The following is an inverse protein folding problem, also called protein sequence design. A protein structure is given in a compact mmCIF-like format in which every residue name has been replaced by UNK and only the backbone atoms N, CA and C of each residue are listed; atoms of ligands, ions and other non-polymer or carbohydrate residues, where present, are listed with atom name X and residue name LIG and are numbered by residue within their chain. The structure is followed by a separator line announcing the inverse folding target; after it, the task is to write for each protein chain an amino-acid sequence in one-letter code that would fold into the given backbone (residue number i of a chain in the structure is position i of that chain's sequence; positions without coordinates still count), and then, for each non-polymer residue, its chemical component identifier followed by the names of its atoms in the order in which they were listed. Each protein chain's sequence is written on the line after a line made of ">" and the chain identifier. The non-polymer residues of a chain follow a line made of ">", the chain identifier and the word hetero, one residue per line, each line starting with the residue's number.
data_IF_395025767379
#
_entry.id   IF_395025767379
#
_cell.length_a   1.000
_cell.length_b   1.000
_cell.length_c   1.000
_cell.angle_alpha   90.00
_cell.angle_beta   90.00
_cell.angle_gamma   90.00
#
_symmetry.space_group_name_H-M   'P 1'
#
loop_
_entity.id
_entity.type
_entity.pdbx_description
1 polymer ?
#
# COMPACT_ATOMS: atom_id res chain seq x y z
N UNK A 1 35.83 -28.08 -61.46
CA UNK A 1 36.18 -26.53 -61.90
C UNK A 1 35.58 -26.09 -61.18
N UNK A 2 35.74 -26.03 -59.56
CA UNK A 2 36.97 -25.56 -58.66
C UNK A 2 37.24 -24.03 -58.02
N UNK A 3 36.67 -24.12 -56.98
CA UNK A 3 37.14 -23.00 -56.29
C UNK A 3 36.67 -23.28 -54.47
N UNK A 4 36.62 -24.25 -54.07
CA UNK A 4 36.99 -24.25 -52.69
C UNK A 4 38.19 -24.42 -52.47
N UNK A 5 38.24 -23.25 -52.18
CA UNK A 5 39.54 -22.79 -51.97
C UNK A 5 39.92 -22.83 -50.53
N UNK A 6 41.03 -23.74 -50.13
CA UNK A 6 40.93 -24.16 -48.83
C UNK A 6 41.59 -22.68 -47.96
N UNK A 7 40.42 -22.46 -46.95
CA UNK A 7 40.60 -21.00 -46.31
C UNK A 7 41.81 -21.56 -45.25
N UNK A 8 43.06 -21.40 -44.91
CA UNK A 8 43.83 -21.33 -44.46
C UNK A 8 43.54 -20.26 -43.06
N UNK A 9 42.68 -20.51 -42.07
CA UNK A 9 42.19 -19.87 -41.52
C UNK A 9 43.72 -19.33 -40.30
N UNK A 10 43.97 -18.64 -40.24
CA UNK A 10 45.63 -17.89 -39.51
C UNK A 10 44.92 -17.96 -38.50
N UNK A 11 45.41 -18.53 -37.07
CA UNK A 11 45.28 -18.54 -35.93
C UNK A 11 45.62 -17.14 -35.29
N UNK A 12 46.50 -16.01 -35.95
CA UNK A 12 45.83 -14.40 -35.62
C UNK A 12 44.54 -13.87 -35.84
N UNK A 13 44.54 -14.41 -37.30
CA UNK A 13 43.06 -13.58 -37.86
C UNK A 13 42.14 -14.10 -37.34
N UNK A 14 41.85 -15.47 -36.55
CA UNK A 14 40.86 -16.38 -36.09
C UNK A 14 40.61 -15.64 -34.84
N UNK A 15 41.60 -15.47 -33.94
CA UNK A 15 41.63 -14.58 -32.85
C UNK A 15 41.32 -13.18 -32.82
N UNK A 16 41.67 -12.34 -33.84
CA UNK A 16 41.01 -11.51 -34.28
C UNK A 16 39.41 -11.28 -34.57
N UNK A 17 39.22 -12.24 -35.23
CA UNK A 17 37.77 -12.14 -35.58
C UNK A 17 36.96 -12.73 -34.20
N UNK A 18 37.24 -13.74 -32.95
CA UNK A 18 36.90 -14.21 -32.18
C UNK A 18 36.66 -12.52 -30.82
N UNK A 19 37.51 -12.04 -31.05
CA UNK A 19 37.93 -10.61 -29.86
C UNK A 19 36.84 -10.12 -30.73
N UNK A 20 36.41 -9.52 -31.70
CA UNK A 20 35.99 -8.45 -32.50
C UNK A 20 33.98 -8.99 -31.84
N UNK A 21 33.90 -10.24 -32.64
CA UNK A 21 32.47 -10.93 -32.06
C UNK A 21 32.23 -10.91 -30.57
N UNK A 22 33.48 -10.85 -29.59
CA UNK A 22 33.06 -11.01 -28.25
C UNK A 22 32.77 -9.60 -27.62
N UNK A 23 33.07 -8.43 -28.39
CA UNK A 23 33.26 -7.44 -27.87
C UNK A 23 32.51 -6.82 -28.19
N UNK A 24 31.56 -7.02 -29.99
CA UNK A 24 30.33 -6.58 -30.15
C UNK A 24 29.07 -7.51 -29.18
N UNK A 25 28.65 -8.30 -28.80
CA UNK A 25 28.06 -9.28 -27.92
C UNK A 25 28.12 -8.33 -26.39
N UNK A 26 29.07 -8.39 -25.89
CA UNK A 26 28.91 -7.66 -24.98
C UNK A 26 28.38 -5.88 -24.50
N UNK A 27 28.73 -5.24 -26.12
CA UNK A 27 28.05 -3.81 -26.60
C UNK A 27 26.60 -4.06 -26.11
N UNK A 28 26.21 -5.12 -26.80
CA UNK A 28 25.01 -5.15 -27.23
C UNK A 28 24.36 -5.72 -25.97
N UNK A 29 24.51 -6.22 -25.52
CA UNK A 29 23.98 -6.86 -23.56
C UNK A 29 23.99 -5.81 -22.64
N UNK A 30 25.01 -5.21 -22.47
CA UNK A 30 25.40 -4.01 -21.82
C UNK A 30 24.09 -2.78 -22.49
N UNK A 31 24.45 -2.76 -23.76
CA UNK A 31 23.19 -1.56 -24.33
C UNK A 31 21.74 -1.69 -24.21
N UNK A 32 21.51 -2.60 -24.70
CA UNK A 32 19.72 -3.59 -23.89
C UNK A 32 19.50 -3.59 -22.48
N UNK A 33 20.20 -4.04 -21.54
CA UNK A 33 20.45 -4.11 -20.09
C UNK A 33 20.62 -2.50 -19.88
N UNK A 34 21.22 -1.50 -20.33
CA UNK A 34 21.41 0.07 -19.88
C UNK A 34 19.92 0.80 -20.35
N UNK A 35 19.10 0.18 -21.59
CA UNK A 35 18.05 0.83 -22.44
C UNK A 35 16.93 -0.39 -21.34
N UNK A 36 16.77 -1.21 -20.59
CA UNK A 36 15.90 -1.85 -20.20
C UNK A 36 15.99 -0.91 -18.75
N UNK A 37 16.84 -0.69 -17.94
CA UNK A 37 17.34 0.00 -16.97
C UNK A 37 16.32 1.38 -16.92
N UNK A 38 16.50 2.17 -18.11
CA UNK A 38 15.83 3.61 -18.63
C UNK A 38 14.27 3.44 -18.85
N UNK A 39 14.06 2.42 -19.22
CA UNK A 39 12.76 2.12 -19.59
C UNK A 39 11.35 1.77 -18.51
N UNK A 40 12.23 1.01 -17.03
CA UNK A 40 11.31 1.17 -15.97
C UNK A 40 10.86 2.02 -14.89
N UNK A 41 10.26 3.12 -15.27
CA UNK A 41 10.16 4.02 -14.33
C UNK A 41 9.26 3.75 -12.85
N UNK A 42 8.36 2.48 -13.39
CA UNK A 42 7.78 1.95 -12.21
C UNK A 42 9.08 1.64 -10.93
N UNK A 43 9.78 0.67 -11.21
CA UNK A 43 10.80 0.23 -10.27
C UNK A 43 11.27 1.02 -8.85
N UNK A 44 11.51 2.37 -9.71
CA UNK A 44 12.12 3.51 -8.92
C UNK A 44 10.82 3.79 -7.85
N UNK A 45 9.33 3.75 -8.36
CA UNK A 45 8.42 3.84 -7.91
C UNK A 45 7.68 2.98 -6.64
N UNK A 46 7.71 1.34 -7.10
CA UNK A 46 7.62 0.79 -6.40
C UNK A 46 8.68 0.47 -5.25
N UNK A 47 10.02 0.47 -5.93
CA UNK A 47 10.72 0.43 -4.44
C UNK A 47 10.46 1.44 -3.21
N UNK A 48 10.34 2.60 -3.59
CA UNK A 48 9.89 3.76 -2.66
C UNK A 48 8.66 3.61 -1.78
N UNK A 49 7.90 2.83 -2.39
CA UNK A 49 6.21 2.62 -1.72
C UNK A 49 7.26 1.03 -0.60
N UNK A 50 7.56 0.38 -1.06
CA UNK A 50 7.68 -0.45 -0.03
C UNK A 50 9.16 -0.39 0.34
N UNK A 51 9.99 0.39 0.52
CA UNK A 51 10.60 1.52 1.69
C UNK A 51 9.83 2.15 2.50
N UNK A 52 8.62 3.01 2.56
CA UNK A 52 7.99 3.51 3.09
C UNK A 52 7.64 2.26 3.98
N UNK A 53 6.86 1.40 3.54
CA UNK A 53 5.67 0.64 3.44
C UNK A 53 6.49 -0.61 4.90
N UNK A 54 7.98 -0.70 4.65
CA UNK A 54 8.71 -1.33 5.65
C UNK A 54 9.11 -0.76 6.88
N UNK A 55 9.54 0.87 6.45
CA UNK A 55 9.86 2.09 7.56
C UNK A 55 8.45 1.81 9.05
N UNK A 56 7.32 1.74 7.85
CA UNK A 56 6.12 2.13 8.84
C UNK A 56 5.79 1.03 9.39
N UNK A 57 5.78 -0.42 9.02
CA UNK A 57 6.06 -1.86 9.84
C UNK A 57 7.20 -1.83 11.05
N UNK A 58 8.61 -1.05 10.71
CA UNK A 58 9.30 -1.27 11.65
C UNK A 58 8.74 -0.11 12.81
N UNK A 59 8.34 1.32 12.61
CA UNK A 59 7.85 2.07 13.30
C UNK A 59 6.67 1.25 14.49
N UNK A 60 6.06 0.55 13.66
CA UNK A 60 4.93 0.20 14.34
C UNK A 60 4.51 -1.17 15.13
N UNK A 61 5.96 -1.34 15.11
CA UNK A 61 6.67 -2.92 15.87
C UNK A 61 5.75 -3.72 15.64
N UNK A 62 5.38 -4.44 14.34
CA UNK A 62 5.06 -5.28 13.79
C UNK A 62 6.34 -6.53 13.74
N UNK A 63 5.89 -7.38 14.37
CA UNK A 63 7.25 -8.52 14.81
C UNK A 63 7.68 -8.97 13.37
N UNK A 64 8.73 -8.76 12.89
CA UNK A 64 9.24 -9.47 12.17
C UNK A 64 8.85 -11.16 11.26
N UNK A 65 8.21 -11.44 12.54
CA UNK A 65 7.72 -13.25 12.17
C UNK A 65 6.68 -12.85 11.24
N UNK A 66 5.58 -12.03 11.15
CA UNK A 66 4.75 -11.65 10.64
C UNK A 66 4.96 -11.10 8.98
N UNK A 67 5.58 -11.75 8.23
CA UNK A 67 5.61 -11.65 7.05
C UNK A 67 4.61 -10.96 6.37
N UNK A 68 4.18 -9.79 6.13
CA UNK A 68 3.31 -9.12 5.54
C UNK A 68 3.52 -9.94 3.81
N UNK A 69 2.22 -10.27 3.59
CA UNK A 69 1.96 -10.68 1.79
C UNK A 69 1.94 -9.66 0.73
N UNK A 70 2.20 -9.39 -0.25
CA UNK A 70 2.46 -8.57 -1.55
C UNK A 70 1.06 -7.99 -1.57
N UNK A 71 -0.01 -8.39 -0.99
CA UNK A 71 -1.18 -7.44 -0.96
C UNK A 71 -0.92 -6.49 0.25
N UNK A 72 -0.74 -7.57 1.07
CA UNK A 72 -0.90 -6.11 2.42
C UNK A 72 0.34 -5.16 2.57
N UNK A 73 1.81 -5.56 1.81
CA UNK A 73 2.62 -4.59 1.53
C UNK A 73 2.34 -3.49 0.98
N UNK A 74 1.21 -3.64 -0.30
CA UNK A 74 0.76 -2.79 -1.01
C UNK A 74 -0.14 -1.55 -0.33
N UNK A 75 -1.23 -2.03 0.43
CA UNK A 75 -2.04 -1.43 1.23
C UNK A 75 -1.09 -0.54 2.32
N UNK A 76 -0.42 -1.44 2.86
CA UNK A 76 0.59 -0.45 3.92
C UNK A 76 1.10 0.68 3.31
N UNK A 77 1.40 1.01 2.18
CA UNK A 77 1.53 2.63 1.86
C UNK A 77 0.73 3.77 2.08
N UNK A 78 -0.80 2.79 1.91
CA UNK A 78 -1.88 3.93 2.19
C UNK A 78 -1.76 3.93 3.48
N UNK A 79 -1.25 3.44 4.53
CA UNK A 79 -1.26 3.59 6.02
C UNK A 79 -1.12 4.71 6.64
N UNK A 80 -1.84 5.34 7.03
CA UNK A 80 -1.47 6.78 8.00
C UNK A 80 -1.27 6.57 9.64
N UNK A 81 -0.03 6.92 9.85
CA UNK A 81 0.52 6.80 11.49
C UNK A 81 -0.45 8.37 12.07
N UNK A 82 -0.93 7.98 13.20
CA UNK A 82 -2.18 9.03 13.94
C UNK A 82 -0.72 10.27 14.26
N UNK A 83 0.01 9.92 14.41
CA UNK A 83 1.18 11.48 14.00
C UNK A 83 1.26 12.05 13.31
N UNK A 84 1.01 11.50 11.99
CA UNK A 84 1.31 12.42 10.24
C UNK A 84 -0.79 12.57 10.12
N UNK A 85 -1.47 12.93 10.86
CA UNK A 85 -2.73 13.23 10.94
C UNK A 85 -2.92 14.66 11.33
N UNK A 86 -2.44 15.60 10.97
CA UNK A 86 -2.60 16.93 10.57
C UNK A 86 -4.40 17.59 11.02
N UNK A 87 -5.13 16.88 11.14
CA UNK A 87 -6.82 17.48 11.34
C UNK A 87 -7.23 17.21 12.90
N UNK A 88 -8.11 17.80 13.81
CA UNK A 88 -8.51 17.65 14.87
C UNK A 88 -10.27 17.76 14.82
N UNK A 89 -10.95 17.18 15.84
CA UNK A 89 -12.11 17.97 15.58
C UNK A 89 -12.31 19.41 15.90
N UNK A 90 -11.25 20.12 15.96
CA UNK A 90 -11.22 21.22 16.65
C UNK A 90 -11.36 22.11 14.80
N UNK A 91 -11.20 21.20 14.16
CA UNK A 91 -10.86 21.56 12.71
C UNK A 91 -12.35 21.42 11.97
N UNK A 92 -13.01 20.53 12.51
CA UNK A 92 -14.36 20.14 12.22
C UNK A 92 -15.78 21.06 12.85
N UNK A 93 -16.66 21.84 12.34
CA UNK A 93 -17.75 22.88 12.83
C UNK A 93 -18.83 22.60 12.19
N UNK A 94 -19.56 22.59 12.74
CA UNK A 94 -21.29 22.49 13.14
C UNK A 94 -21.51 20.76 12.90
N UNK A 95 -20.74 19.77 13.58
CA UNK A 95 -20.81 18.45 13.77
C UNK A 95 -20.59 18.36 14.78
N UNK A 96 -21.02 18.45 16.26
CA UNK A 96 -20.83 18.21 17.47
C UNK A 96 -21.58 17.22 17.85
N UNK A 97 -22.77 17.02 17.93
CA UNK A 97 -24.01 15.91 17.60
C UNK A 97 -22.65 14.60 17.48
N UNK A 98 -22.46 15.04 15.81
CA UNK A 98 -22.04 13.53 15.38
C UNK A 98 -20.85 13.10 15.68
N UNK A 99 -19.37 14.56 16.62
CA UNK A 99 -18.27 14.01 17.06
C UNK A 99 -18.92 13.48 18.57
N UNK A 100 -19.73 13.48 19.12
CA UNK A 100 -20.26 13.06 20.28
C UNK A 100 -20.48 11.84 19.80
N UNK A 101 -21.18 10.85 18.93
CA UNK A 101 -21.46 9.50 18.76
C UNK A 101 -20.34 9.17 18.13
N UNK A 102 -19.38 9.64 17.64
CA UNK A 102 -18.16 8.87 16.83
C UNK A 102 -17.40 8.63 18.35
N UNK A 103 -17.43 9.47 19.18
CA UNK A 103 -16.54 8.94 21.00
C UNK A 103 -17.40 8.33 21.17
N UNK A 104 -18.72 8.07 21.60
CA UNK A 104 -19.38 6.83 22.25
C UNK A 104 -19.00 5.36 21.32
N UNK A 105 -19.35 5.64 19.65
CA UNK A 105 -19.04 4.63 18.88
C UNK A 105 -17.92 3.67 19.04
N UNK A 106 -16.85 4.68 19.14
CA UNK A 106 -15.36 3.87 18.38
C UNK A 106 -14.33 4.70 19.53
N UNK A 107 -14.30 5.51 19.95
CA UNK A 107 -12.84 5.94 21.20
C UNK A 107 -13.46 5.65 22.42
N UNK A 108 -14.67 4.95 22.43
CA UNK A 108 -15.18 4.41 24.21
C UNK A 108 -14.78 2.82 23.51
N UNK A 109 -14.97 2.16 23.12
CA UNK A 109 -14.83 0.65 23.38
C UNK A 109 -12.83 0.75 22.78
N UNK A 110 -12.23 1.20 22.57
CA UNK A 110 -11.04 1.13 22.06
C UNK A 110 -10.61 1.88 23.45
N UNK A 111 -10.93 2.21 24.20
CA UNK A 111 -10.37 2.97 25.57
C UNK A 111 -10.96 2.27 27.22
N UNK A 112 -11.70 1.90 26.73
CA UNK A 112 -12.74 1.22 27.97
C UNK A 112 -13.32 -0.50 27.44
N UNK A 113 -11.97 -1.01 26.94
CA UNK A 113 -12.16 -2.75 26.59
C UNK A 113 -13.24 -3.08 27.59
N UNK A 114 -12.84 -3.18 29.10
CA UNK A 114 -13.29 -3.99 30.06
C UNK A 114 -14.73 -3.65 30.19
N UNK A 115 -15.56 -2.64 30.25
CA UNK A 115 -16.97 -2.12 29.84
C UNK A 115 -17.69 -3.60 28.66
N UNK A 116 -16.85 -4.07 27.73
CA UNK A 116 -17.67 -4.32 26.64
C UNK A 116 -17.30 -6.50 26.26
N UNK A 117 -15.95 -6.14 27.46
CA UNK A 117 -15.63 -8.45 27.19
C UNK A 117 -16.32 -8.80 27.58
N UNK A 118 -17.48 -8.17 28.83
CA UNK A 118 -18.21 -9.43 29.61
C UNK A 118 -19.89 -9.23 29.23
N UNK A 119 -19.77 -7.99 28.60
CA UNK A 119 -21.21 -7.69 28.49
C UNK A 119 -21.57 -8.25 26.98
N UNK A 120 -23.41 -8.95 27.07
CA UNK A 120 -24.30 -9.27 26.36
C UNK A 120 -24.52 -8.23 25.60
N UNK A 121 -25.23 -7.14 26.32
CA UNK A 121 -26.05 -6.09 25.78
C UNK A 121 -25.31 -4.66 25.12
N UNK A 122 -23.98 -4.64 25.74
CA UNK A 122 -23.24 -3.72 25.19
C UNK A 122 -21.89 -4.26 24.40
N UNK A 123 -22.15 -4.71 23.01
CA UNK A 123 -21.07 -4.63 22.16
C UNK A 123 -21.04 -3.44 21.39
N UNK A 124 -19.73 -3.10 20.84
CA UNK A 124 -19.12 -2.24 20.21
C UNK A 124 -19.78 -1.97 19.20
N UNK A 125 -20.01 -0.98 18.08
CA UNK A 125 -20.55 -1.07 17.11
C UNK A 125 -19.45 -1.90 15.95
N UNK A 126 -20.19 -2.91 14.95
CA UNK A 126 -19.13 -3.43 13.93
C UNK A 126 -18.35 -2.02 13.03
N UNK A 127 -19.23 -1.03 12.89
CA UNK A 127 -18.46 -0.27 11.86
C UNK A 127 -19.76 1.11 12.43
N UNK A 128 -18.90 1.79 11.09
CA UNK A 128 -20.03 3.54 11.39
C UNK A 128 -20.37 4.31 9.65
N UNK A 129 -21.61 4.45 9.53
CA UNK A 129 -21.54 4.70 8.43
C UNK A 129 -22.22 6.35 8.08
N UNK A 130 -21.17 7.23 7.92
CA UNK A 130 -20.97 8.67 7.70
C UNK A 130 -21.83 8.96 6.36
N UNK A 131 -22.88 9.39 6.40
CA UNK A 131 -23.69 9.35 4.97
C UNK A 131 -24.18 10.76 4.69
N UNK A 132 -24.22 11.68 3.87
CA UNK A 132 -24.73 13.02 3.30
C UNK A 132 -24.36 13.11 2.46
N UNK A 133 -24.79 14.91 1.56
CA UNK A 133 -24.02 15.31 0.40
C UNK A 133 -22.88 15.22 0.31
N UNK A 134 -21.69 15.62 -0.95
CA UNK A 134 -20.57 15.70 -1.35
C UNK A 134 -20.17 16.64 -0.30
N UNK A 135 -18.75 17.02 0.06
CA UNK A 135 -18.38 18.54 0.88
C UNK A 135 -18.91 18.81 2.48
N UNK A 136 -19.69 17.69 2.25
CA UNK A 136 -20.53 17.51 4.33
C UNK A 136 -18.33 17.54 4.89
N UNK A 137 -17.37 17.05 4.75
CA UNK A 137 -16.11 17.13 5.41
C UNK A 137 -16.09 15.08 6.09
N UNK A 138 -16.82 14.19 5.52
CA UNK A 138 -17.18 13.00 6.22
C UNK A 138 -15.88 12.29 5.94
N UNK A 139 -14.79 12.71 5.01
CA UNK A 139 -13.17 11.90 4.97
C UNK A 139 -12.41 12.74 6.63
N UNK A 140 -12.84 14.26 6.47
CA UNK A 140 -11.99 15.21 7.40
C UNK A 140 -12.25 14.76 8.94
N UNK A 141 -13.74 14.48 9.06
CA UNK A 141 -14.35 13.85 10.32
C UNK A 141 -13.92 12.61 10.77
N UNK A 142 -13.64 11.64 9.89
CA UNK A 142 -12.94 10.37 10.15
C UNK A 142 -11.48 10.50 10.16
N UNK A 143 -10.62 10.98 9.85
CA UNK A 143 -9.12 11.41 10.18
C UNK A 143 -9.23 11.77 11.37
N UNK A 144 -9.78 12.91 11.84
CA UNK A 144 -10.00 13.85 13.01
C UNK A 144 -10.38 12.70 14.37
N UNK A 145 -11.41 11.44 14.12
CA UNK A 145 -11.40 10.59 14.69
C UNK A 145 -10.40 9.83 14.91
N UNK A 146 -9.68 9.52 13.69
CA UNK A 146 -8.63 8.38 13.44
C UNK A 146 -7.13 9.18 14.93
N UNK A 147 -7.24 10.40 14.92
CA UNK A 147 -5.61 10.90 15.67
C UNK A 147 -6.65 11.08 16.87
N UNK A 148 -7.50 11.58 17.58
CA UNK A 148 -8.12 11.78 18.74
C UNK A 148 -8.42 9.87 19.67
N UNK A 149 -8.54 9.08 18.48
CA UNK A 149 -8.38 8.15 18.78
C UNK A 149 -6.83 7.33 19.36
N UNK A 150 -6.39 8.02 18.69
CA UNK A 150 -4.98 7.67 18.29
C UNK A 150 -4.21 6.53 17.78
N UNK A 151 -5.47 5.71 16.77
CA UNK A 151 -5.32 4.83 15.71
C UNK A 151 -5.02 5.11 14.93
N UNK A 152 -4.07 3.78 13.91
CA UNK A 152 -3.65 3.90 12.65
C UNK A 152 -4.67 4.01 11.95
N UNK A 153 -4.70 4.86 10.61
CA UNK A 153 -6.09 4.90 9.31
C UNK A 153 -5.32 4.13 8.09
N UNK A 154 -6.28 3.23 7.65
CA UNK A 154 -5.81 2.42 6.57
C UNK A 154 -7.32 4.02 5.58
N UNK A 155 -6.71 4.42 4.41
CA UNK A 155 -7.43 5.41 3.69
C UNK A 155 -7.85 4.17 2.20
N UNK A 156 -9.30 3.79 2.32
CA UNK A 156 -9.54 2.36 1.15
C UNK A 156 -9.98 3.56 0.23
N UNK A 157 -9.72 3.77 -0.79
CA UNK A 157 -10.28 4.39 -2.15
C UNK A 157 -10.63 2.95 -2.92
N UNK A 158 -12.07 2.73 -3.52
CA UNK A 158 -12.29 1.70 -4.40
C UNK A 158 -11.98 1.47 -5.32
N UNK A 159 -11.46 2.80 -6.25
CA UNK A 159 -11.11 3.03 -7.31
C UNK A 159 -9.79 1.95 -7.64
N UNK A 160 -9.12 2.05 -6.07
CA UNK A 160 -7.74 0.83 -6.05
C UNK A 160 -8.20 -0.34 -6.47
N UNK A 161 -9.29 -0.83 -5.62
CA UNK A 161 -9.56 -1.89 -5.61
C UNK A 161 -10.21 -2.63 -7.10
N UNK A 162 -10.50 -1.80 -8.34
CA UNK A 162 -11.35 -1.65 -9.03
C UNK A 162 -10.11 -1.56 -10.70
N UNK A 163 -9.54 -0.65 -10.56
CA UNK A 163 -8.51 -0.45 -11.43
C UNK A 163 -7.25 -1.19 -11.98
N UNK A 164 -6.94 -1.54 -10.66
CA UNK A 164 -5.34 -2.67 -10.72
C UNK A 164 -5.88 -4.20 -10.81
N UNK A 165 -6.93 -4.70 -10.48
CA UNK A 165 -7.29 -5.98 -9.97
C UNK A 165 -8.38 -6.71 -10.57
N UNK A 166 -8.89 -6.48 -12.01
CA UNK A 166 -9.80 -7.47 -12.34
C UNK A 166 -9.16 -9.38 -11.90
N UNK A 167 -10.25 -9.54 -11.29
CA UNK A 167 -9.97 -11.29 -10.80
C UNK A 167 -9.54 -11.31 -8.98
N UNK A 168 -8.69 -9.64 -8.69
CA UNK A 168 -8.15 -10.46 -7.59
C UNK A 168 -8.89 -9.63 -6.20
N UNK A 169 -9.60 -8.50 -6.40
CA UNK A 169 -10.44 -7.95 -5.90
C UNK A 169 -10.90 -8.27 -4.23
N UNK A 170 -11.11 -10.08 -4.37
CA UNK A 170 -11.38 -9.86 -3.16
C UNK A 170 -10.01 -10.50 -2.20
N UNK A 171 -8.83 -11.26 -2.90
CA UNK A 171 -8.06 -11.05 -2.20
C UNK A 171 -7.25 -9.99 -1.42
N UNK A 172 -7.59 -8.45 -2.10
CA UNK A 172 -7.20 -7.35 -1.48
C UNK A 172 -7.77 -7.12 -0.66
N UNK A 173 -9.37 -7.21 -0.67
CA UNK A 173 -10.39 -6.92 0.61
C UNK A 173 -9.75 -7.79 1.49
N UNK A 174 -9.68 -9.12 1.54
CA UNK A 174 -8.94 -9.75 2.49
C UNK A 174 -7.94 -9.34 2.95
N UNK A 175 -7.04 -8.52 2.53
CA UNK A 175 -5.53 -8.61 2.97
C UNK A 175 -5.59 -6.94 3.71
N UNK A 176 -7.12 -6.13 3.37
CA UNK A 176 -6.85 -4.94 4.14
C UNK A 176 -7.55 -5.34 5.27
N UNK A 177 -8.30 -6.10 5.76
CA UNK A 177 -8.47 -6.80 7.10
C UNK A 177 -7.38 -7.47 7.51
N UNK A 178 -6.85 -8.36 7.12
CA UNK A 178 -5.73 -9.20 7.62
C UNK A 178 -4.21 -8.32 8.22
N UNK A 179 -4.43 -7.17 7.31
CA UNK A 179 -3.70 -5.93 7.77
C UNK A 179 -4.01 -5.34 8.93
N UNK A 180 -5.24 -4.69 9.06
CA UNK A 180 -5.72 -4.22 9.85
C UNK A 180 -5.61 -4.71 11.66
N UNK A 181 -6.06 -6.36 11.16
CA UNK A 181 -5.79 -6.91 12.61
C UNK A 181 -4.27 -6.82 13.05
N UNK A 182 -3.17 -6.84 12.46
CA UNK A 182 -1.88 -6.92 12.23
C UNK A 182 -1.57 -5.37 12.80
N UNK A 183 -2.00 -4.86 12.99
CA UNK A 183 -1.75 -3.50 13.17
C UNK A 183 -2.66 -2.45 14.05
N UNK A 184 -3.66 -3.48 14.97
CA UNK A 184 -4.32 -2.78 15.53
C UNK A 184 -3.83 -1.65 16.73
N UNK A 185 -4.19 -0.79 17.50
CA UNK A 185 -5.83 -0.40 17.15
C UNK A 185 -5.63 0.66 15.90
N UNK A 186 -6.91 0.33 14.85
CA UNK A 186 -6.95 0.69 13.67
C UNK A 186 -8.28 0.89 12.98
N UNK A 187 -8.19 2.12 12.59
CA UNK A 187 -10.06 2.34 11.34
C UNK A 187 -9.77 2.30 10.46
N UNK A 188 -10.31 1.26 9.52
CA UNK A 188 -10.92 1.22 8.03
C UNK A 188 -11.45 2.11 7.53
N UNK A 189 -10.97 3.51 6.35
CA UNK A 189 -11.88 4.21 6.23
C UNK A 189 -12.53 3.45 4.42
N UNK A 190 -13.25 3.84 4.18
CA UNK A 190 -13.82 3.49 2.87
C UNK A 190 -14.34 4.15 2.61
N UNK A 191 -14.07 5.39 1.50
CA UNK A 191 -14.58 6.25 0.19
C UNK A 191 -15.29 5.81 -0.43
N UNK A 192 -16.42 6.53 -0.71
CA UNK A 192 -17.43 6.10 -1.95
C UNK A 192 -18.40 4.90 -2.01
N UNK A 193 -18.89 4.39 -0.72
CA UNK A 193 -19.63 3.61 -0.80
C UNK A 193 -20.92 3.78 -1.32
N UNK A 194 -21.22 3.51 -1.81
CA UNK A 194 -22.58 4.04 -2.59
C UNK A 194 -23.14 4.90 -3.97
N UNK A 195 -22.05 5.41 -5.04
CA UNK A 195 -22.03 5.75 -5.98
C UNK A 195 -22.14 4.79 -7.01
N UNK A 196 -23.46 3.95 -6.89
CA UNK A 196 -23.94 3.58 -8.55
C UNK A 196 -25.47 3.45 -7.96
#
# INVERSE_FOLDING_TARGET
>A
MGFFGEFTVNKSELVGVITRLSLLTAVSFFGIKWILNQMDPTMSQKKKAIDKAKKICKKLGVDKEQQLNDYEMLIASHLIDPTDINVSWKDVAGLEDIIQDLKDAVILPIQRKDLFVDSRITQPPKGVLLFGPPGCGKTLIAKATAKEAGTRFINLDISILTDKWYGESQKLAAAVFTLAVKIQPCIIFIDEIGMK
#
